data_IF_158255161873
#
_entry.id   IF_158255161873
#
_cell.length_a   1.000
_cell.length_b   1.000
_cell.length_c   1.000
_cell.angle_alpha   90.00
_cell.angle_beta   90.00
_cell.angle_gamma   90.00
#
_symmetry.space_group_name_H-M   'P 1'
#
loop_
_entity.id
_entity.type
_entity.pdbx_description
1 polymer ?
#
# COMPACT_ATOMS: atom_id res chain seq x y z
N UNK A 1 6.63 9.03 43.98
CA UNK A 1 6.98 10.28 42.72
C UNK A 1 7.75 9.38 41.89
N UNK A 2 7.33 9.07 40.78
CA UNK A 2 8.24 8.18 40.10
C UNK A 2 8.42 9.33 38.55
N UNK A 3 9.62 9.80 38.48
CA UNK A 3 9.79 10.23 37.26
C UNK A 3 9.87 9.26 36.11
N UNK A 4 9.47 9.63 35.34
CA UNK A 4 9.39 9.03 33.65
C UNK A 4 10.39 9.55 32.82
N UNK A 5 11.43 8.53 32.76
CA UNK A 5 12.52 9.16 31.82
C UNK A 5 12.37 9.02 30.66
N UNK A 6 12.23 9.95 29.74
CA UNK A 6 11.88 10.28 28.54
C UNK A 6 12.50 9.90 27.72
N UNK A 7 12.57 8.82 26.73
CA UNK A 7 13.75 7.94 25.78
C UNK A 7 14.13 9.36 25.12
N UNK A 8 14.89 10.01 24.59
CA UNK A 8 15.29 10.34 23.59
C UNK A 8 16.36 9.53 22.26
N UNK A 9 15.76 9.36 21.26
CA UNK A 9 16.09 8.95 20.36
C UNK A 9 16.82 9.57 19.12
N UNK A 10 18.09 9.26 18.57
CA UNK A 10 18.19 10.63 18.26
C UNK A 10 18.30 10.49 16.51
N UNK A 11 17.92 11.04 15.68
CA UNK A 11 17.99 10.62 14.05
C UNK A 11 16.61 10.98 13.21
N UNK A 12 16.07 11.94 13.29
CA UNK A 12 15.33 12.66 12.37
C UNK A 12 16.12 14.33 12.40
N UNK A 13 15.89 14.39 10.63
CA UNK A 13 16.79 15.79 10.47
C UNK A 13 16.15 16.98 11.42
N UNK A 14 17.03 17.53 12.22
CA UNK A 14 16.49 18.85 13.08
C UNK A 14 17.02 19.63 11.77
N UNK A 15 16.20 19.75 11.15
CA UNK A 15 16.22 21.60 10.28
C UNK A 15 16.42 22.26 11.44
N UNK A 16 17.64 23.63 11.39
CA UNK A 16 18.17 24.52 11.99
C UNK A 16 17.03 25.70 11.83
N UNK A 17 16.73 25.81 13.81
CA UNK A 17 15.75 26.69 14.05
C UNK A 17 16.00 27.79 13.19
N UNK A 18 14.97 27.86 12.14
CA UNK A 18 15.08 29.31 11.48
C UNK A 18 13.73 30.06 12.43
N UNK A 19 13.94 31.44 12.44
CA UNK A 19 12.86 32.02 13.26
C UNK A 19 11.55 32.03 13.12
N UNK A 20 10.51 31.58 14.32
CA UNK A 20 9.54 31.41 14.31
C UNK A 20 9.15 30.00 13.78
N UNK A 21 8.41 29.22 14.91
CA UNK A 21 8.23 27.89 15.27
C UNK A 21 6.88 27.33 13.97
N UNK A 22 6.49 28.18 13.49
CA UNK A 22 4.98 28.01 12.32
C UNK A 22 5.11 26.83 11.25
N UNK A 23 4.18 25.67 11.75
CA UNK A 23 4.21 24.64 11.13
C UNK A 23 3.93 24.91 9.99
N UNK A 24 4.43 24.41 8.96
CA UNK A 24 3.91 24.62 7.24
C UNK A 24 2.95 24.09 6.96
N UNK A 25 2.13 23.22 7.94
CA UNK A 25 0.67 22.91 7.72
C UNK A 25 0.45 23.35 9.17
N UNK A 26 -0.85 24.36 8.66
CA UNK A 26 -1.76 24.24 10.46
C UNK A 26 -3.58 24.64 10.33
N UNK A 27 -3.84 24.30 11.01
CA UNK A 27 -5.81 24.27 11.32
C UNK A 27 -5.73 25.94 11.43
N UNK A 28 -7.24 26.10 11.51
CA UNK A 28 -8.01 27.35 11.36
C UNK A 28 -7.39 28.06 12.68
N UNK A 29 -6.74 27.75 13.53
CA UNK A 29 -6.56 28.00 14.88
C UNK A 29 -4.42 28.21 14.81
N UNK A 30 -4.05 28.40 13.68
CA UNK A 30 -2.50 28.14 13.37
C UNK A 30 -2.41 27.34 14.58
N UNK A 31 -2.41 25.98 14.67
CA UNK A 31 -1.48 25.03 15.36
C UNK A 31 -1.45 24.11 14.49
N UNK A 32 -0.45 23.62 14.68
CA UNK A 32 0.22 21.86 14.13
C UNK A 32 -1.07 20.91 13.51
N UNK A 33 -1.46 20.14 12.43
CA UNK A 33 -2.54 19.51 12.37
C UNK A 33 -2.05 18.34 13.29
N UNK A 34 -2.98 17.71 14.08
CA UNK A 34 -3.06 16.58 14.35
C UNK A 34 -3.24 15.03 13.55
N UNK A 35 -2.91 14.21 14.22
CA UNK A 35 -3.48 12.50 12.73
C UNK A 35 -4.84 12.32 13.05
N UNK A 36 -5.17 12.57 13.63
CA UNK A 36 -7.17 12.56 13.84
C UNK A 36 -7.52 13.92 12.71
N UNK A 37 -7.08 15.23 13.09
CA UNK A 37 -7.34 16.25 12.20
C UNK A 37 -7.26 16.32 10.41
N UNK A 38 -6.10 15.57 9.88
CA UNK A 38 -5.68 15.25 8.76
C UNK A 38 -6.58 13.95 8.91
N UNK A 39 -7.39 12.86 9.64
CA UNK A 39 -7.91 11.59 9.15
C UNK A 39 -9.47 12.06 8.74
N UNK A 40 -10.01 13.43 9.48
CA UNK A 40 -11.11 14.24 9.75
C UNK A 40 -11.08 14.94 7.66
N UNK A 41 -9.88 15.55 7.82
CA UNK A 41 -9.94 16.53 6.40
C UNK A 41 -10.36 15.16 5.43
N UNK A 42 -10.02 14.13 5.34
CA UNK A 42 -9.64 12.83 3.84
C UNK A 42 -11.12 12.39 4.36
N UNK A 43 -11.54 11.97 5.71
CA UNK A 43 -13.18 11.78 5.41
C UNK A 43 -14.04 12.90 4.62
N UNK A 44 -14.00 13.95 5.20
CA UNK A 44 -15.25 15.08 4.66
C UNK A 44 -14.56 15.04 2.75
N UNK A 45 -13.48 15.40 2.22
CA UNK A 45 -12.94 15.30 0.82
C UNK A 45 -13.97 13.61 0.28
N UNK A 46 -13.77 12.32 0.78
CA UNK A 46 -14.16 11.08 0.52
C UNK A 46 -15.41 11.21 0.51
N UNK A 47 -16.10 11.88 1.45
CA UNK A 47 -17.85 12.11 1.55
C UNK A 47 -18.49 13.11 0.72
N UNK A 48 -17.68 13.63 0.27
CA UNK A 48 -17.89 15.13 -0.86
C UNK A 48 -17.94 14.19 -2.29
N UNK A 49 -16.67 13.29 -2.47
CA UNK A 49 -16.52 13.05 -3.64
C UNK A 49 -17.64 11.68 -4.22
N UNK A 50 -18.48 10.77 -2.98
CA UNK A 50 -18.87 10.04 -3.22
C UNK A 50 -20.50 10.63 -3.56
N UNK A 51 -20.50 11.49 -2.74
CA UNK A 51 -22.12 12.54 -3.12
C UNK A 51 -22.12 12.80 -4.78
N UNK A 52 -21.04 12.85 -5.28
CA UNK A 52 -20.98 13.71 -6.90
C UNK A 52 -21.12 12.18 -7.70
N UNK A 53 -21.34 10.95 -7.40
CA UNK A 53 -22.06 9.89 -7.98
C UNK A 53 -21.12 9.80 -9.37
N UNK A 54 -19.85 9.86 -9.07
CA UNK A 54 -18.79 9.62 -10.23
C UNK A 54 -18.84 7.78 -10.39
N UNK A 55 -18.53 7.23 -11.65
CA UNK A 55 -18.23 5.83 -11.67
C UNK A 55 -17.18 5.48 -11.04
N UNK A 56 -16.65 6.18 -10.37
CA UNK A 56 -15.39 5.83 -9.50
C UNK A 56 -15.92 5.23 -8.40
N UNK A 57 -15.27 3.87 -7.79
CA UNK A 57 -15.82 3.23 -6.35
C UNK A 57 -14.75 3.80 -5.42
N UNK A 58 -14.83 4.49 -4.03
CA UNK A 58 -14.35 5.29 -3.54
C UNK A 58 -13.85 3.79 -2.33
N UNK A 59 -12.75 3.69 -1.43
CA UNK A 59 -12.75 2.51 -0.02
C UNK A 59 -13.28 3.59 1.22
N UNK A 60 -14.43 2.65 1.67
CA UNK A 60 -15.38 3.18 2.94
C UNK A 60 -14.55 4.01 3.93
N UNK A 61 -13.37 3.04 4.39
CA UNK A 61 -12.42 4.08 5.48
C UNK A 61 -11.01 4.20 4.89
N UNK A 62 -10.96 5.54 4.22
CA UNK A 62 -9.57 6.12 3.47
C UNK A 62 -8.63 6.80 4.34
N UNK A 63 -7.84 6.13 4.77
CA UNK A 63 -6.68 6.79 5.98
C UNK A 63 -5.28 7.00 5.03
N UNK A 64 -4.22 8.18 5.41
CA UNK A 64 -3.31 8.74 4.70
C UNK A 64 -2.59 7.66 4.95
N UNK A 65 -2.14 6.74 5.69
CA UNK A 65 -1.41 5.45 5.10
C UNK A 65 -1.75 4.71 3.91
N UNK A 66 -3.26 4.67 3.71
CA UNK A 66 -3.27 3.77 2.76
C UNK A 66 -2.97 4.98 0.95
N UNK A 67 -3.28 6.17 1.02
CA UNK A 67 -2.68 7.02 0.19
C UNK A 67 -0.79 6.59 0.06
N UNK A 68 -0.28 6.79 1.12
CA UNK A 68 1.00 6.50 1.28
C UNK A 68 1.53 4.98 0.09
N UNK A 69 0.53 4.12 0.58
CA UNK A 69 0.23 2.71 -0.31
C UNK A 69 0.10 2.64 -1.43
N UNK A 70 -1.12 3.40 -2.32
CA UNK A 70 -1.38 3.27 -3.48
C UNK A 70 0.00 4.12 -4.14
N UNK A 71 0.42 5.45 -3.30
CA UNK A 71 1.74 5.79 -4.15
C UNK A 71 2.96 5.03 -4.51
N UNK A 72 3.26 3.98 -3.50
CA UNK A 72 3.96 3.07 -3.57
C UNK A 72 4.02 2.31 -4.29
N UNK A 73 2.88 1.52 -4.84
CA UNK A 73 2.27 0.65 -5.85
C UNK A 73 2.25 1.19 -7.55
N UNK A 74 2.05 1.98 -7.60
CA UNK A 74 1.78 3.28 -8.78
C UNK A 74 3.49 3.80 -9.10
N UNK A 75 4.07 3.68 -7.86
CA UNK A 75 5.65 3.94 -8.51
C UNK A 75 6.39 3.00 -8.84
N UNK A 76 5.80 1.61 -8.21
CA UNK A 76 6.46 -0.17 -8.61
C UNK A 76 5.76 -0.13 -9.96
N UNK A 77 4.92 0.13 -10.62
CA UNK A 77 3.44 -0.19 -11.41
C UNK A 77 4.58 0.86 -12.58
N UNK A 78 5.23 1.73 -12.48
CA UNK A 78 5.77 2.09 -13.29
C UNK A 78 7.66 2.15 -13.45
N UNK A 79 7.56 0.86 -13.09
CA UNK A 79 9.28 0.16 -13.08
C UNK A 79 10.04 0.71 -12.27
N UNK A 80 9.81 1.73 -11.33
CA UNK A 80 10.89 2.30 -10.76
C UNK A 80 11.62 1.41 -9.85
N UNK A 81 12.72 1.29 -9.05
CA UNK A 81 13.85 0.32 -8.94
C UNK A 81 12.93 0.09 -7.24
N UNK A 82 12.87 -0.76 -6.72
CA UNK A 82 12.42 -0.95 -5.12
C UNK A 82 13.63 0.13 -4.07
N UNK A 83 14.62 0.47 -4.30
CA UNK A 83 15.46 0.98 -3.60
C UNK A 83 14.94 2.26 -3.75
N UNK A 84 14.69 2.99 -4.55
CA UNK A 84 13.98 4.31 -5.21
C UNK A 84 12.57 4.55 -4.47
N UNK A 85 12.00 3.56 -4.62
CA UNK A 85 10.49 3.12 -3.59
C UNK A 85 11.22 3.69 -1.84
N UNK A 86 11.89 2.30 -1.58
CA UNK A 86 11.95 2.60 -0.22
C UNK A 86 12.59 4.06 -0.31
N UNK A 87 13.61 4.87 -0.48
CA UNK A 87 14.32 6.17 -0.26
C UNK A 87 13.38 7.42 0.02
N UNK A 88 12.65 7.04 -1.10
CA UNK A 88 11.49 7.95 -1.67
C UNK A 88 10.24 8.53 -0.39
N UNK A 89 9.72 6.64 -0.20
CA UNK A 89 9.05 6.93 1.27
C UNK A 89 9.46 7.22 2.46
N UNK A 90 11.10 7.07 2.46
CA UNK A 90 11.77 7.41 3.76
C UNK A 90 11.12 6.30 4.55
N UNK A 91 11.57 5.06 4.12
CA UNK A 91 11.32 3.34 5.04
C UNK A 91 12.83 3.00 5.61
N UNK A 92 12.96 2.82 6.78
CA UNK A 92 14.05 2.94 7.36
C UNK A 92 14.42 1.33 7.56
N UNK A 93 13.49 0.35 7.09
CA UNK A 93 13.71 -0.87 6.70
C UNK A 93 13.30 -1.41 5.10
N UNK A 94 13.88 -2.25 4.38
CA UNK A 94 14.06 -3.02 3.19
C UNK A 94 12.68 -4.05 2.91
N UNK A 95 12.29 -4.56 4.05
CA UNK A 95 11.10 -5.45 4.54
C UNK A 95 10.03 -4.93 4.07
N UNK A 96 9.42 -3.65 4.44
CA UNK A 96 8.09 -2.89 4.04
C UNK A 96 7.98 -2.63 2.71
N UNK A 97 9.35 -2.60 1.84
CA UNK A 97 8.94 -2.45 0.24
C UNK A 97 9.29 -3.79 -0.29
N UNK A 98 9.50 -4.66 0.14
CA UNK A 98 9.47 -5.82 -0.42
C UNK A 98 8.13 -6.45 -0.82
N UNK A 99 7.30 -5.75 0.43
CA UNK A 99 5.50 -6.03 0.53
C UNK A 99 5.04 -5.66 -0.78
N UNK A 100 5.65 -4.42 -1.07
CA UNK A 100 5.20 -4.04 -2.60
C UNK A 100 5.19 -5.39 -3.84
N UNK A 101 6.40 -5.44 -3.95
CA UNK A 101 6.95 -6.52 -4.90
C UNK A 101 6.24 -7.95 -4.88
N UNK A 102 5.76 -8.60 -3.59
CA UNK A 102 4.88 -9.38 -3.51
C UNK A 102 3.51 -9.49 -3.61
N UNK A 103 2.93 -7.83 -3.57
CA UNK A 103 1.35 -7.47 -4.03
C UNK A 103 1.12 -7.60 -5.40
N UNK A 104 2.09 -7.18 -6.73
CA UNK A 104 1.73 -7.06 -7.64
C UNK A 104 1.67 -8.11 -8.63
N UNK A 105 0.50 -9.21 -8.97
CA UNK A 105 0.15 -10.00 -9.42
C UNK A 105 0.80 -9.75 -11.05
N UNK A 106 0.50 -8.51 -11.82
CA UNK A 106 0.65 -8.78 -12.50
C UNK A 106 2.44 -8.24 -13.56
N UNK A 107 2.90 -7.55 -12.48
CA UNK A 107 4.62 -7.53 -12.51
C UNK A 107 5.23 -9.54 -12.62
N UNK A 108 4.64 -10.09 -11.29
CA UNK A 108 4.87 -11.41 -11.08
C UNK A 108 4.35 -12.67 -12.13
N UNK A 109 3.39 -11.85 -13.54
CA UNK A 109 2.95 -12.57 -14.70
C UNK A 109 4.10 -11.96 -15.58
N UNK A 110 4.50 -10.66 -16.03
CA UNK A 110 5.20 -10.37 -16.99
C UNK A 110 6.87 -11.33 -17.05
N UNK A 111 7.42 -11.38 -15.57
CA UNK A 111 8.27 -11.96 -15.53
C UNK A 111 8.68 -13.20 -15.41
N UNK A 112 7.25 -13.92 -15.43
CA UNK A 112 7.47 -15.28 -15.56
C UNK A 112 7.01 -15.73 -17.07
N UNK A 113 6.17 -14.81 -17.45
CA UNK A 113 5.87 -14.47 -18.78
C UNK A 113 7.50 -14.65 -19.58
N UNK A 114 8.16 -14.09 -19.21
CA UNK A 114 9.56 -13.31 -19.92
C UNK A 114 10.82 -14.15 -19.53
N UNK A 115 10.36 -15.32 -18.45
CA UNK A 115 11.48 -16.14 -18.21
C UNK A 115 11.29 -17.52 -18.69
N UNK A 116 9.89 -17.66 -19.02
CA UNK A 116 9.51 -19.31 -19.24
C UNK A 116 9.18 -18.95 -20.85
N UNK A 117 9.87 -19.73 -21.22
CA UNK A 117 8.87 -19.39 -22.99
C UNK A 117 7.57 -20.68 -23.23
N UNK A 118 8.13 -21.82 -22.68
CA UNK A 118 6.61 -22.45 -22.69
C UNK A 118 5.52 -23.11 -21.22
N UNK A 119 5.37 -22.65 -20.84
CA UNK A 119 4.42 -22.89 -19.46
C UNK A 119 3.13 -23.84 -19.94
N UNK A 120 2.73 -23.97 -20.53
CA UNK A 120 1.78 -25.41 -21.05
C UNK A 120 2.40 -26.08 -21.43
N UNK A 121 2.45 -27.77 -21.24
CA UNK A 121 2.68 -28.50 -22.04
C UNK A 121 1.56 -28.80 -23.03
N UNK A 122 2.08 -28.93 -24.48
CA UNK A 122 0.77 -29.42 -25.44
C UNK A 122 -0.36 -30.31 -24.78
N UNK A 123 0.31 -31.53 -23.93
CA UNK A 123 -0.72 -32.64 -23.29
C UNK A 123 -0.99 -31.84 -22.23
N UNK A 124 -2.13 -31.11 -22.03
CA UNK A 124 -2.78 -31.23 -20.59
C UNK A 124 -3.57 -32.11 -20.68
N UNK A 125 -3.31 -33.53 -19.67
CA UNK A 125 -4.11 -34.11 -19.40
C UNK A 125 -5.64 -33.52 -19.16
N UNK A 126 -6.60 -34.25 -20.41
CA UNK A 126 -7.76 -33.83 -19.93
C UNK A 126 -8.86 -34.50 -19.01
N UNK A 127 -8.61 -33.25 -17.81
CA UNK A 127 -9.14 -33.98 -16.02
C UNK A 127 -10.59 -34.40 -16.82
N UNK A 128 -11.33 -34.21 -17.13
CA UNK A 128 -12.47 -34.38 -17.75
C UNK A 128 -13.18 -35.60 -18.12
N UNK A 129 -11.49 -36.76 -18.07
CA UNK A 129 -11.86 -38.36 -18.83
C UNK A 129 -11.44 -38.76 -17.30
N UNK A 130 -11.27 -38.40 -16.29
CA UNK A 130 -10.96 -38.70 -14.80
C UNK A 130 -12.33 -38.91 -13.94
N UNK A 131 -13.03 -40.29 -14.55
CA UNK A 131 -14.08 -40.05 -13.63
C UNK A 131 -13.84 -40.56 -12.12
N UNK A 132 -13.07 -40.96 -12.06
CA UNK A 132 -12.15 -41.18 -10.17
C UNK A 132 -11.96 -39.63 -9.64
N UNK A 133 -12.03 -38.74 -10.37
CA UNK A 133 -11.60 -36.97 -9.80
C UNK A 133 -12.77 -36.77 -10.26
N UNK A 134 -13.57 -37.10 -10.85
CA UNK A 134 -15.02 -36.63 -10.89
C UNK A 134 -16.26 -36.67 -9.68
N UNK A 135 -16.03 -38.18 -9.70
CA UNK A 135 -16.60 -38.40 -8.24
C UNK A 135 -15.85 -38.60 -6.92
N UNK A 136 -14.71 -37.86 -6.65
CA UNK A 136 -14.34 -37.58 -5.48
C UNK A 136 -14.26 -36.12 -5.19
N UNK A 137 -14.69 -35.21 -6.65
CA UNK A 137 -15.20 -33.75 -6.55
C UNK A 137 -16.60 -33.77 -5.72
N UNK A 138 -17.53 -34.34 -6.51
CA UNK A 138 -18.27 -34.25 -6.55
C UNK A 138 -19.03 -34.70 -4.49
N UNK A 139 -17.92 -35.83 -4.51
CA UNK A 139 -17.97 -36.70 -2.91
C UNK A 139 -18.06 -35.59 -1.77
N UNK A 140 -17.02 -34.28 -2.46
CA UNK A 140 -16.39 -33.07 -1.30
C UNK A 140 -17.24 -31.59 -0.91
N UNK A 141 -18.05 -31.82 -2.04
CA UNK A 141 -19.42 -30.73 -1.76
C UNK A 141 -20.29 -31.42 -0.60
N UNK A 142 -20.46 -32.67 -0.68
CA UNK A 142 -21.41 -32.77 0.76
C UNK A 142 -20.73 -32.85 2.04
#
# INVERSE_FOLDING_TARGET
MAAKKTFHKPGILTCKKHKEDHPLFFNSNHRSFTRPGITYILEKHLKSANEKKTEIIFPDNLKPHMMRHTKAIHLLEAEANLIYIRDFLGHTSVPTTKHYAKVNSQLKRKVLEAAYIEVVPDDIPNWTEDQELLSWLHNFCK
#
